data_IF_065820686405
#
_entry.id   IF_065820686405
#
_cell.length_a   1.000
_cell.length_b   1.000
_cell.length_c   1.000
_cell.angle_alpha   90.00
_cell.angle_beta   90.00
_cell.angle_gamma   90.00
#
_symmetry.space_group_name_H-M   'P 1'
#
loop_
_entity.id
_entity.type
_entity.pdbx_description
1 polymer ?
#
# COMPACT_ATOMS: atom_id res chain seq x y z
N UNK A 1 1.15 -10.61 11.22
CA UNK A 1 2.00 -9.22 11.18
C UNK A 1 2.67 -9.16 12.56
N UNK A 2 3.86 -8.28 12.48
CA UNK A 2 4.27 -8.48 13.97
C UNK A 2 5.14 -7.22 13.94
N UNK A 3 6.11 -6.43 15.34
CA UNK A 3 6.69 -5.51 15.13
C UNK A 3 8.02 -5.67 14.59
N UNK A 4 8.59 -5.20 13.53
CA UNK A 4 10.18 -5.16 13.43
C UNK A 4 11.13 -4.87 14.44
N UNK A 5 11.72 -5.95 14.55
CA UNK A 5 13.27 -5.56 15.57
C UNK A 5 14.41 -5.94 14.41
N UNK A 6 15.20 -5.35 14.98
CA UNK A 6 16.95 -5.59 13.97
C UNK A 6 18.02 -5.74 15.23
N UNK A 7 18.64 -6.35 15.25
CA UNK A 7 20.07 -6.79 16.07
C UNK A 7 21.41 -7.06 15.04
N UNK A 8 22.25 -6.49 15.38
CA UNK A 8 23.48 -6.46 14.43
C UNK A 8 24.41 -5.44 14.90
N UNK A 9 25.70 -5.69 14.17
CA UNK A 9 26.67 -4.44 14.40
C UNK A 9 26.57 -3.22 13.95
N UNK A 10 25.57 -2.81 13.14
CA UNK A 10 25.01 -1.70 12.60
C UNK A 10 24.18 -1.02 13.50
N UNK A 11 23.48 -1.52 14.52
CA UNK A 11 22.49 -1.11 15.73
C UNK A 11 23.31 0.09 16.45
N UNK A 12 22.71 1.35 16.66
CA UNK A 12 23.47 2.19 17.16
C UNK A 12 23.32 1.59 19.07
N UNK A 13 24.26 2.21 19.86
CA UNK A 13 24.15 1.29 21.38
C UNK A 13 22.93 2.33 21.90
N UNK A 14 22.75 3.39 21.81
CA UNK A 14 21.84 3.86 22.22
C UNK A 14 21.27 5.08 21.87
N UNK A 15 20.67 6.34 22.64
CA UNK A 15 20.49 7.64 22.40
C UNK A 15 21.70 8.66 23.42
N UNK A 16 21.48 9.33 22.74
CA UNK A 16 22.85 10.37 23.73
C UNK A 16 22.14 11.14 24.61
N UNK A 17 22.43 10.72 26.09
CA UNK A 17 22.07 11.42 27.25
C UNK A 17 20.67 10.65 27.70
N UNK A 18 20.39 9.64 27.33
CA UNK A 18 19.05 9.31 26.95
C UNK A 18 18.51 8.18 27.81
N UNK A 19 19.15 7.65 28.63
CA UNK A 19 19.30 6.06 29.09
C UNK A 19 17.78 5.01 29.04
N UNK A 20 16.51 5.85 30.02
CA UNK A 20 15.60 5.55 29.69
C UNK A 20 14.88 5.32 28.33
N UNK A 21 14.89 6.30 27.27
CA UNK A 21 14.78 5.83 26.16
C UNK A 21 15.40 4.81 25.27
N UNK A 22 16.83 4.92 25.24
CA UNK A 22 17.59 3.69 25.12
C UNK A 22 17.27 2.74 25.76
N UNK A 23 16.79 2.18 27.22
CA UNK A 23 16.41 1.03 27.46
C UNK A 23 14.85 0.19 26.95
N UNK A 24 13.83 1.67 26.11
CA UNK A 24 12.86 1.33 26.28
C UNK A 24 12.96 0.99 24.51
N UNK A 25 14.12 1.38 23.50
CA UNK A 25 13.82 1.17 22.40
C UNK A 25 14.64 0.35 22.22
N UNK A 26 15.93 -0.04 22.81
CA UNK A 26 17.14 -0.94 22.47
C UNK A 26 16.66 -2.08 23.22
N UNK A 27 16.70 -3.52 23.12
CA UNK A 27 16.48 -3.93 24.81
C UNK A 27 17.31 -5.79 23.83
N UNK A 28 17.85 -6.20 24.70
CA UNK A 28 18.97 -7.20 24.62
C UNK A 28 19.36 -7.06 23.33
N UNK A 29 19.98 -6.02 22.79
CA UNK A 29 20.57 -6.26 21.45
C UNK A 29 19.72 -5.94 20.14
N UNK A 30 18.42 -5.77 20.54
CA UNK A 30 17.66 -5.51 19.45
C UNK A 30 16.96 -3.92 19.75
N UNK A 31 17.08 -3.71 18.56
CA UNK A 31 16.31 -2.13 17.91
C UNK A 31 14.95 -2.56 17.88
N UNK A 32 14.10 -1.79 18.53
CA UNK A 32 12.53 -1.54 17.99
C UNK A 32 12.67 -0.53 16.83
N UNK A 33 12.38 -1.49 15.86
CA UNK A 33 12.10 0.15 14.63
C UNK A 33 10.67 0.75 14.33
N UNK A 34 9.95 0.61 15.05
CA UNK A 34 8.55 1.31 15.08
C UNK A 34 7.92 0.98 13.91
N UNK A 35 8.19 0.11 13.24
CA UNK A 35 8.01 -0.85 12.19
C UNK A 35 6.59 -1.87 12.41
N UNK A 36 5.72 -2.11 11.37
CA UNK A 36 5.17 -3.68 11.86
C UNK A 36 5.30 -3.98 10.31
N UNK A 37 5.72 -5.69 10.21
CA UNK A 37 5.62 -6.54 8.96
C UNK A 37 5.37 -7.98 9.66
N UNK A 38 5.49 -8.58 8.52
CA UNK A 38 5.40 -10.03 8.82
C UNK A 38 6.30 -10.63 7.63
N UNK A 39 6.85 -12.14 7.87
CA UNK A 39 7.74 -12.44 6.71
C UNK A 39 7.03 -13.28 5.90
N UNK A 40 6.74 -13.34 4.97
CA UNK A 40 6.56 -14.12 3.49
C UNK A 40 7.87 -14.77 2.81
N UNK A 41 7.60 -15.86 2.47
CA UNK A 41 8.78 -16.22 1.73
C UNK A 41 10.39 -15.97 2.13
N UNK A 42 10.57 -15.71 2.91
CA UNK A 42 11.92 -15.49 3.33
C UNK A 42 12.23 -13.70 3.32
N UNK A 43 11.24 -12.68 3.41
CA UNK A 43 11.27 -11.62 2.90
C UNK A 43 10.27 -11.34 3.82
N UNK A 44 10.79 -9.77 4.40
CA UNK A 44 10.41 -8.89 5.74
C UNK A 44 9.43 -8.08 4.74
N UNK A 45 7.99 -8.50 5.07
CA UNK A 45 7.38 -6.99 4.28
C UNK A 45 7.01 -6.41 5.19
N UNK A 46 7.10 -4.83 5.20
CA UNK A 46 7.11 -3.74 6.41
C UNK A 46 5.48 -3.06 5.62
N UNK A 47 4.86 -3.44 6.93
CA UNK A 47 3.41 -3.00 6.81
C UNK A 47 3.07 -1.49 6.63
N UNK A 48 3.80 -0.67 7.46
CA UNK A 48 3.34 0.53 8.15
C UNK A 48 4.14 0.56 9.36
N UNK A 49 4.02 2.02 9.57
CA UNK A 49 4.47 2.63 10.85
C UNK A 49 3.47 1.95 12.52
N UNK A 50 4.44 0.96 13.37
CA UNK A 50 3.36 1.00 14.74
C UNK A 50 2.76 1.84 15.55
N UNK A 51 3.17 2.90 15.30
CA UNK A 51 2.68 4.55 15.64
C UNK A 51 1.48 4.86 14.51
N UNK A 52 1.63 4.45 13.46
CA UNK A 52 0.83 5.19 12.60
C UNK A 52 -0.59 4.25 11.35
N UNK A 53 -0.49 3.28 12.81
CA UNK A 53 -1.74 2.47 12.69
C UNK A 53 -3.25 2.89 13.40
N UNK A 54 -4.18 2.95 12.26
CA UNK A 54 -5.51 3.07 12.91
C UNK A 54 -6.09 2.14 13.15
N UNK A 55 -6.78 1.49 14.59
CA UNK A 55 -7.24 -0.04 15.10
C UNK A 55 -8.92 0.70 14.91
N UNK A 56 -9.21 -0.35 14.12
CA UNK A 56 -11.36 -0.33 14.18
C UNK A 56 -11.79 -1.64 13.63
N UNK A 57 -12.19 -1.55 14.54
CA UNK A 57 -13.08 -3.00 14.68
C UNK A 57 -12.41 -4.16 14.90
N UNK A 58 -10.84 -4.30 15.30
CA UNK A 58 -10.18 -5.16 15.63
C UNK A 58 -9.38 -5.47 14.63
N UNK A 59 -9.51 -4.57 13.84
CA UNK A 59 -8.66 -4.99 12.67
C UNK A 59 -7.24 -3.58 12.73
N UNK A 60 -6.15 -3.86 11.77
CA UNK A 60 -5.10 -2.92 11.73
C UNK A 60 -5.10 -2.25 10.43
N UNK A 61 -5.23 -0.74 10.28
CA UNK A 61 -5.33 0.01 8.90
C UNK A 61 -3.91 0.41 9.35
N UNK A 62 -3.24 1.30 8.40
CA UNK A 62 -2.39 2.30 8.25
C UNK A 62 -2.97 3.25 7.74
N UNK A 63 -2.19 4.48 8.20
CA UNK A 63 -2.82 6.04 8.07
C UNK A 63 -2.93 6.43 6.76
N UNK A 64 -1.20 5.95 6.22
CA UNK A 64 -1.16 6.65 4.71
C UNK A 64 -1.73 5.93 3.57
N UNK A 65 -2.20 4.28 3.98
CA UNK A 65 -3.54 3.87 2.69
C UNK A 65 -4.70 4.81 2.51
N UNK A 66 -5.04 4.93 3.55
CA UNK A 66 -6.41 5.65 4.16
C UNK A 66 -6.05 7.34 3.67
N UNK A 67 -5.30 8.10 3.61
CA UNK A 67 -4.96 9.39 3.22
C UNK A 67 -5.15 8.90 1.60
N UNK A 68 -4.53 8.04 0.79
CA UNK A 68 -4.34 8.00 -0.25
C UNK A 68 -6.54 7.72 -0.73
N UNK A 69 -6.77 6.62 -0.28
CA UNK A 69 -8.14 6.18 -0.55
C UNK A 69 -8.84 7.93 -0.48
N UNK A 70 -8.89 8.66 0.77
CA UNK A 70 -9.60 10.00 0.48
C UNK A 70 -8.93 11.13 -0.21
N UNK A 71 -7.49 11.05 -0.39
CA UNK A 71 -6.96 11.86 -1.47
C UNK A 71 -7.20 11.71 -2.62
N UNK A 72 -8.03 10.31 -3.39
CA UNK A 72 -8.37 10.04 -4.71
C UNK A 72 -10.10 10.46 -4.83
N UNK A 73 -10.38 10.88 -3.90
CA UNK A 73 -12.13 11.83 -4.14
C UNK A 73 -11.86 12.84 -5.12
N UNK A 74 -13.10 12.58 -6.10
CA UNK A 74 -13.14 13.38 -7.19
C UNK A 74 -13.75 15.11 -6.86
N UNK A 75 -13.12 16.25 -6.94
CA UNK A 75 -13.52 17.53 -6.35
C UNK A 75 -13.17 17.90 -5.43
N UNK A 76 -11.78 17.17 -4.72
CA UNK A 76 -11.35 17.78 -3.49
C UNK A 76 -10.04 18.35 -4.00
N UNK A 77 -9.75 20.12 -3.87
CA UNK A 77 -9.23 20.93 -4.62
C UNK A 77 -7.86 20.91 -4.17
N UNK A 78 -7.27 20.03 -3.36
CA UNK A 78 -5.84 19.45 -3.43
C UNK A 78 -6.08 17.58 -2.60
N UNK A 79 -5.10 17.32 -3.04
CA UNK A 79 -4.84 15.36 -3.01
C UNK A 79 -3.83 15.36 -1.26
N UNK A 80 -4.35 16.57 -0.71
CA UNK A 80 -3.42 15.82 0.54
C UNK A 80 -4.25 16.14 1.59
N UNK A 81 -4.44 14.87 2.20
CA UNK A 81 -5.37 14.20 3.30
C UNK A 81 -4.31 13.41 4.19
N UNK A 82 -4.77 13.63 5.52
CA UNK A 82 -4.07 13.26 6.76
C UNK A 82 -5.26 12.50 7.51
N UNK A 83 -5.28 11.20 7.95
CA UNK A 83 -5.93 10.43 8.86
C UNK A 83 -5.14 9.88 10.08
N UNK A 84 -5.94 9.88 10.91
CA UNK A 84 -6.06 9.54 12.25
C UNK A 84 -6.94 8.70 13.31
N UNK A 85 -6.52 7.79 14.18
CA UNK A 85 -7.87 7.27 14.86
C UNK A 85 -7.82 8.10 15.69
N UNK A 86 -8.95 7.80 16.62
CA UNK A 86 -9.49 8.40 17.79
C UNK A 86 -10.37 7.68 18.36
N UNK A 87 -10.40 8.17 20.27
CA UNK A 87 -11.35 6.50 20.34
C UNK A 87 -12.05 7.97 21.04
N UNK A 88 -13.33 7.79 21.02
CA UNK A 88 -14.50 8.50 22.00
C UNK A 88 -14.84 8.54 23.20
N UNK A 89 -14.52 9.87 24.01
CA UNK A 89 -14.15 9.46 25.83
C UNK A 89 -15.59 8.83 26.46
N UNK A 90 -16.34 8.66 25.78
CA UNK A 90 -17.67 9.02 26.08
C UNK A 90 -18.40 6.89 26.59
N UNK A 91 -17.64 6.30 25.41
CA UNK A 91 -18.29 5.33 24.84
C UNK A 91 -17.03 4.17 24.34
N UNK A 92 -15.98 4.53 24.67
CA UNK A 92 -14.88 4.11 23.95
C UNK A 92 -14.88 3.44 22.56
N UNK A 93 -15.77 4.40 21.95
CA UNK A 93 -16.05 3.75 20.07
C UNK A 93 -14.79 3.83 19.38
N UNK A 94 -13.89 2.67 18.62
CA UNK A 94 -12.72 3.87 17.66
C UNK A 94 -13.02 4.32 16.72
N UNK A 95 -12.51 5.92 16.55
CA UNK A 95 -13.34 6.63 15.97
C UNK A 95 -12.03 7.07 14.87
N UNK A 96 -12.50 6.80 13.31
CA UNK A 96 -11.29 7.44 12.24
C UNK A 96 -11.66 9.12 12.04
N UNK A 97 -10.61 9.99 12.22
CA UNK A 97 -10.59 11.57 11.58
C UNK A 97 -9.97 11.90 10.27
N UNK A 98 -10.51 11.91 9.10
CA UNK A 98 -9.88 12.54 7.91
C UNK A 98 -9.72 14.16 7.76
N UNK A 99 -8.57 14.27 7.90
CA UNK A 99 -8.86 15.89 7.45
C UNK A 99 -8.02 16.35 6.19
N UNK A 100 -9.13 16.99 5.17
CA UNK A 100 -8.55 17.26 3.70
C UNK A 100 -8.49 19.04 3.87
N UNK A 101 -7.30 19.20 3.15
CA UNK A 101 -6.47 20.43 3.03
C UNK A 101 -7.41 21.67 1.93
N UNK A 102 -8.43 21.94 2.56
CA UNK A 102 -9.43 22.92 2.04
C UNK A 102 -9.87 24.05 3.03
N UNK A 103 -8.99 25.32 2.16
CA UNK A 103 -8.49 26.88 2.35
C UNK A 103 -9.93 27.74 3.04
N UNK A 104 -11.28 27.75 1.87
CA UNK A 104 -12.55 27.97 2.13
C UNK A 104 -13.82 27.31 1.74
N UNK A 105 -13.80 26.39 2.45
CA UNK A 105 -14.79 25.22 1.97
C UNK A 105 -16.78 25.87 2.01
N UNK A 106 -16.92 25.76 0.76
CA UNK A 106 -18.40 26.49 -0.08
C UNK A 106 -19.30 25.35 0.70
N UNK A 107 -20.71 25.79 1.10
CA UNK A 107 -21.90 24.56 1.66
C UNK A 107 -21.48 23.93 0.21
N UNK A 108 -21.31 23.83 -1.29
CA UNK A 108 -21.03 22.58 -2.01
C UNK A 108 -20.27 21.69 -1.73
N UNK A 109 -18.99 21.82 -1.02
CA UNK A 109 -18.15 20.98 -0.40
C UNK A 109 -19.29 20.13 0.31
N UNK A 110 -19.86 19.93 1.21
CA UNK A 110 -20.72 18.83 1.85
C UNK A 110 -21.00 17.41 0.95
N UNK A 111 -20.91 17.65 -0.44
CA UNK A 111 -21.15 16.67 -0.96
C UNK A 111 -19.83 16.00 -1.63
N UNK A 112 -18.79 16.47 -1.85
CA UNK A 112 -17.21 16.28 -1.60
C UNK A 112 -16.82 15.87 -0.27
N UNK A 113 -17.14 15.97 0.68
CA UNK A 113 -16.81 15.88 1.84
C UNK A 113 -17.71 14.09 2.23
N UNK A 114 -18.91 14.40 2.23
CA UNK A 114 -19.41 13.22 2.37
C UNK A 114 -18.93 11.85 1.33
N UNK A 115 -18.47 12.23 0.09
CA UNK A 115 -18.06 11.44 -0.77
C UNK A 115 -16.63 10.68 -0.02
N UNK A 116 -15.48 11.63 0.54
CA UNK A 116 -14.55 10.84 0.89
C UNK A 116 -14.81 10.18 2.23
N UNK A 117 -15.88 10.84 2.76
CA UNK A 117 -16.42 9.84 4.17
C UNK A 117 -17.05 8.39 3.31
N UNK A 118 -17.76 8.35 3.04
CA UNK A 118 -18.52 7.10 2.19
C UNK A 118 -16.86 6.15 1.48
N UNK A 119 -16.09 6.56 1.09
CA UNK A 119 -14.69 5.71 0.56
C UNK A 119 -14.11 5.07 1.39
N UNK A 120 -14.31 6.11 2.62
CA UNK A 120 -13.26 5.83 4.00
C UNK A 120 -13.99 4.78 4.51
N UNK A 121 -15.66 4.93 4.97
CA UNK A 121 -16.03 3.92 5.56
C UNK A 121 -16.46 2.74 4.85
N UNK A 122 -16.30 3.11 3.49
CA UNK A 122 -16.13 1.39 2.78
C UNK A 122 -14.96 1.00 2.81
N UNK A 123 -13.62 1.46 3.17
CA UNK A 123 -12.16 0.71 2.97
C UNK A 123 -11.54 0.29 4.58
N UNK A 124 -12.47 1.08 5.42
CA UNK A 124 -12.31 0.46 6.86
C UNK A 124 -13.47 -0.40 6.89
N UNK A 125 -14.70 -0.21 6.48
CA UNK A 125 -15.90 -1.56 6.93
C UNK A 125 -16.18 -0.44 8.31
N UNK A 126 -16.01 1.44 8.58
CA UNK A 126 -16.24 1.59 10.03
C UNK A 126 -17.70 2.78 9.20
N UNK A 127 -18.45 3.01 10.74
CA UNK A 127 -19.16 4.31 10.66
C UNK A 127 -18.87 5.15 11.02
N UNK A 128 -18.00 5.23 12.55
CA UNK A 128 -17.69 6.46 12.79
C UNK A 128 -16.25 6.86 12.28
N UNK A 129 -16.50 7.63 10.99
CA UNK A 129 -15.25 8.08 10.03
C UNK A 129 -15.90 10.07 9.97
N UNK A 130 -14.80 10.54 10.35
CA UNK A 130 -15.41 12.09 10.19
C UNK A 130 -14.66 12.81 9.24
N UNK A 131 -15.09 13.58 8.46
CA UNK A 131 -14.33 14.25 7.50
C UNK A 131 -13.79 15.71 7.41
N UNK A 132 -12.44 16.31 7.98
CA UNK A 132 -12.78 17.88 8.37
C UNK A 132 -11.73 18.63 7.14
N UNK A 133 -12.72 19.20 6.83
CA UNK A 133 -11.85 20.27 6.21
C UNK A 133 -11.02 21.36 6.68
N UNK A 134 -9.73 21.67 6.80
CA UNK A 134 -8.80 22.38 6.91
C UNK A 134 -7.83 23.01 5.99
N UNK A 135 -7.31 24.48 6.48
CA UNK A 135 -6.75 25.10 6.34
C UNK A 135 -5.09 24.64 5.60
N UNK A 136 -4.41 25.29 4.89
CA UNK A 136 -3.08 24.88 4.79
C UNK A 136 -2.28 24.65 5.91
N UNK A 137 -2.38 26.01 6.90
CA UNK A 137 -1.61 25.94 8.30
C UNK A 137 -2.06 25.15 9.02
N UNK A 138 -3.29 24.33 9.19
CA UNK A 138 -3.43 23.34 9.81
C UNK A 138 -3.09 22.00 10.51
N UNK A 139 -1.88 21.84 9.32
CA UNK A 139 -1.25 20.41 9.02
C UNK A 139 0.42 20.30 9.68
N UNK A 140 0.79 20.51 10.61
CA UNK A 140 1.70 20.58 11.49
C UNK A 140 2.79 19.12 10.85
N UNK A 141 4.09 19.83 10.02
CA UNK A 141 5.34 19.34 9.35
C UNK A 141 6.32 19.39 10.38
N UNK A 142 7.15 18.37 10.12
CA UNK A 142 8.49 18.12 10.90
C UNK A 142 9.51 19.17 9.63
N UNK A 143 10.89 20.08 10.17
CA UNK A 143 11.87 20.81 9.10
C UNK A 143 12.16 19.63 7.76
N UNK A 144 11.90 18.45 8.11
CA UNK A 144 11.93 17.72 6.83
C UNK A 144 10.79 17.44 5.93
N UNK A 145 9.98 17.95 5.94
CA UNK A 145 8.36 18.18 5.48
C UNK A 145 7.29 17.01 6.38
N UNK A 146 7.94 16.67 7.24
CA UNK A 146 7.05 15.03 7.12
C UNK A 146 5.78 15.17 8.14
N UNK A 147 4.42 14.91 7.82
CA UNK A 147 3.33 15.30 8.63
C UNK A 147 3.63 14.35 10.48
N UNK A 148 3.37 15.82 11.19
CA UNK A 148 3.20 15.44 12.48
C UNK A 148 1.44 15.15 13.30
N UNK A 149 1.41 13.78 12.33
CA UNK A 149 -0.29 13.13 13.11
C UNK A 149 -0.11 12.85 14.25
N UNK A 150 0.57 12.64 15.52
CA UNK A 150 -0.03 12.53 16.70
C UNK A 150 0.21 14.16 16.84
N UNK A 151 0.77 15.20 16.78
CA UNK A 151 0.23 16.61 16.96
C UNK A 151 -1.32 16.75 16.32
N UNK A 152 -1.89 16.69 15.27
CA UNK A 152 -3.15 16.69 14.83
C UNK A 152 -3.98 15.81 15.65
N UNK A 153 -3.72 14.96 16.19
CA UNK A 153 -4.61 14.12 16.95
C UNK A 153 -4.91 14.53 18.32
N UNK A 154 -3.85 14.88 18.87
CA UNK A 154 -3.78 15.69 20.27
C UNK A 154 -4.60 17.05 20.49
N UNK A 155 -4.71 17.98 18.88
CA UNK A 155 -5.48 18.88 18.64
C UNK A 155 -6.68 18.40 18.54
N UNK A 156 -7.16 17.16 17.96
CA UNK A 156 -8.60 17.04 17.52
C UNK A 156 -9.12 16.67 19.63
N UNK A 157 -7.98 15.67 19.77
CA UNK A 157 -8.79 14.93 21.41
C UNK A 157 -9.14 16.10 22.27
N UNK A 158 -8.13 16.93 21.71
CA UNK A 158 -8.36 18.37 22.57
C UNK A 158 -9.73 19.61 22.22
N UNK A 159 -10.32 19.41 21.20
CA UNK A 159 -11.69 19.79 20.71
C UNK A 159 -11.32 21.22 20.14
N UNK A 160 -9.94 21.31 19.40
CA UNK A 160 -9.35 22.61 18.49
C UNK A 160 -10.06 22.49 17.02
N UNK A 161 -10.65 21.39 17.05
CA UNK A 161 -11.48 21.51 15.76
C UNK A 161 -13.15 21.16 16.17
N UNK A 162 -13.95 21.45 17.17
CA UNK A 162 -15.23 21.19 17.20
C UNK A 162 -15.96 22.11 16.36
N UNK A 163 -15.42 24.02 16.21
CA UNK A 163 -16.29 24.95 15.26
C UNK A 163 -16.32 23.90 13.63
N UNK A 164 -15.46 22.93 13.19
CA UNK A 164 -15.12 22.54 11.94
C UNK A 164 -16.52 21.19 11.91
N UNK A 165 -16.53 20.35 12.92
CA UNK A 165 -16.83 19.43 13.11
C UNK A 165 -18.33 19.58 13.74
N UNK A 166 -18.54 20.68 14.08
CA UNK A 166 -20.56 20.93 14.40
C UNK A 166 -20.65 21.52 13.20
N UNK A 167 -20.09 21.82 12.73
CA UNK A 167 -20.27 22.66 10.34
C UNK A 167 -20.05 22.13 9.63
N UNK A 168 -19.32 20.72 9.79
CA UNK A 168 -19.61 19.70 8.55
C UNK A 168 -19.69 18.02 8.96
N UNK A 169 -19.84 18.07 10.21
CA UNK A 169 -19.97 16.41 10.72
C UNK A 169 -21.49 16.37 11.49
N UNK A 170 -22.12 16.97 11.61
CA UNK A 170 -23.20 17.67 12.73
C UNK A 170 -23.99 17.92 11.94
N UNK A 171 -25.32 17.08 10.99
CA UNK A 171 -25.97 17.31 9.99
C UNK A 171 -26.91 16.09 9.45
N UNK A 172 -27.18 15.33 10.52
CA UNK A 172 -28.93 15.11 10.07
C UNK A 172 -30.30 15.89 10.20
N UNK A 173 -31.02 16.34 9.44
CA UNK A 173 -31.73 16.71 9.20
C UNK A 173 -33.27 15.63 10.34
N UNK A 174 -33.58 16.32 11.52
CA UNK A 174 -34.33 15.96 12.43
C UNK A 174 -35.66 15.41 11.77
N UNK A 175 -36.40 14.49 11.95
CA UNK A 175 -38.29 14.50 12.06
C UNK A 175 -37.85 14.17 13.70
N UNK A 176 -38.52 15.57 13.93
CA UNK A 176 -39.31 15.65 15.03
C UNK A 176 -41.08 15.06 14.32
N UNK A 177 -41.71 14.34 15.73
CA UNK A 177 -42.91 13.66 15.33
C UNK A 177 -43.50 12.51 15.08
N UNK A 178 -43.31 11.45 16.02
CA UNK A 178 -44.07 10.61 15.92
C UNK A 178 -43.95 9.79 16.91
N UNK A 179 -44.25 10.02 18.72
CA UNK A 179 -44.74 9.12 19.79
C UNK A 179 -44.15 7.73 20.80
N UNK A 180 -42.80 8.42 21.06
CA UNK A 180 -43.12 7.28 22.77
C UNK A 180 -43.45 6.16 22.89
N UNK A 181 -42.58 5.48 23.08
CA UNK A 181 -42.60 4.13 24.17
C UNK A 181 -41.35 3.41 24.56
N UNK A 182 -41.37 3.62 25.58
CA UNK A 182 -40.58 3.02 26.39
C UNK A 182 -40.57 1.35 26.82
N UNK A 183 -39.90 0.50 27.15
CA UNK A 183 -39.23 0.21 28.42
C UNK A 183 -38.58 -1.02 28.27
N UNK A 184 -37.40 -1.66 29.07
CA UNK A 184 -35.86 -2.52 28.89
C UNK A 184 -36.55 -3.31 29.33
N UNK A 185 -36.02 -4.52 28.70
CA UNK A 185 -36.44 -6.42 29.03
C UNK A 185 -35.42 -6.89 28.86
N UNK A 186 -34.64 -7.78 29.68
CA UNK A 186 -33.67 -8.35 29.64
C UNK A 186 -33.79 -9.74 29.15
N UNK A 187 -32.78 -10.38 27.97
CA UNK A 187 -32.39 -11.45 27.81
C UNK A 187 -33.65 -12.85 27.49
N UNK A 188 -34.13 -13.24 26.38
CA UNK A 188 -34.61 -14.67 26.14
C UNK A 188 -33.41 -15.08 25.05
N UNK A 189 -32.31 -16.37 25.09
CA UNK A 189 -32.53 -17.02 23.95
C UNK A 189 -33.62 -18.00 23.57
N UNK A 190 -33.35 -18.12 22.01
CA UNK A 190 -34.10 -18.92 21.51
C UNK A 190 -34.87 -18.81 20.50
N UNK A 191 -35.00 -20.12 19.33
CA UNK A 191 -34.83 -21.12 19.51
C UNK A 191 -34.30 -21.77 18.67
N UNK A 192 -33.52 -22.97 18.43
CA UNK A 192 -33.58 -23.78 16.89
C UNK A 192 -34.32 -24.48 16.55
N UNK A 193 -34.39 -23.60 15.29
CA UNK A 193 -35.70 -24.46 14.72
C UNK A 193 -35.70 -25.18 13.48
N UNK A 194 -36.14 -26.64 13.42
CA UNK A 194 -35.96 -27.76 12.69
C UNK A 194 -36.36 -27.24 11.79
N UNK A 195 -36.24 -28.22 10.44
CA UNK A 195 -36.45 -28.13 9.17
C UNK A 195 -37.63 -27.28 8.72
N UNK A 196 -36.92 -26.58 8.00
CA UNK A 196 -38.02 -25.12 7.62
C UNK A 196 -38.21 -25.62 6.13
N UNK A 197 -40.03 -25.47 5.81
CA UNK A 197 -40.27 -27.39 4.83
C UNK A 197 -40.82 -26.01 3.43
N UNK A 198 -40.57 -24.74 3.71
CA UNK A 198 -41.42 -23.84 2.74
C UNK A 198 -40.48 -22.77 2.51
N UNK A 199 -40.20 -22.13 0.61
CA UNK A 199 -39.72 -21.44 0.42
C UNK A 199 -39.94 -19.89 0.75
N UNK A 200 -41.04 -19.72 1.67
CA UNK A 200 -41.56 -18.57 2.19
C UNK A 200 -40.52 -18.46 3.34
N UNK A 201 -40.89 -19.62 4.42
CA UNK A 201 -40.50 -19.55 5.73
C UNK A 201 -39.05 -19.60 5.39
N UNK A 202 -38.05 -19.81 4.71
CA UNK A 202 -36.70 -20.00 4.45
C UNK A 202 -36.18 -18.31 4.12
N UNK A 203 -36.67 -17.87 3.55
CA UNK A 203 -37.00 -16.21 2.87
C UNK A 203 -37.61 -15.47 4.28
N UNK A 204 -38.34 -15.66 4.84
CA UNK A 204 -38.41 -14.69 5.89
C UNK A 204 -37.57 -14.61 6.88
N UNK A 205 -36.66 -15.65 7.19
CA UNK A 205 -35.70 -16.02 7.93
C UNK A 205 -34.31 -15.37 7.49
N UNK A 206 -33.91 -15.38 6.14
CA UNK A 206 -33.07 -14.86 5.68
C UNK A 206 -33.62 -13.21 5.74
N UNK A 207 -34.36 -12.41 5.28
CA UNK A 207 -34.98 -11.26 5.89
C UNK A 207 -34.48 -10.86 7.10
N UNK A 208 -35.23 -11.68 7.46
CA UNK A 208 -35.25 -11.10 9.39
C UNK A 208 -33.80 -11.51 9.55
N UNK A 209 -32.89 -12.49 9.10
CA UNK A 209 -31.40 -11.67 9.55
C UNK A 209 -30.67 -10.73 8.76
N UNK A 210 -31.06 -10.91 7.64
CA UNK A 210 -30.71 -9.56 7.02
C UNK A 210 -30.98 -7.92 7.67
N UNK A 211 -32.56 -8.06 7.73
CA UNK A 211 -32.95 -7.02 9.06
C UNK A 211 -32.08 -7.02 10.20
N UNK A 212 -31.46 -7.24 10.87
CA UNK A 212 -31.28 -7.50 11.93
C UNK A 212 -29.95 -7.34 12.05
N UNK A 213 -28.84 -7.64 10.86
CA UNK A 213 -27.50 -7.12 10.64
C UNK A 213 -27.11 -6.13 9.74
N UNK A 214 -28.00 -5.62 9.63
CA UNK A 214 -28.10 -4.28 8.45
C UNK A 214 -28.72 -3.33 9.12
N UNK A 215 -29.29 -3.30 10.37
CA UNK A 215 -30.13 -2.63 11.39
C UNK A 215 -31.21 -2.04 10.75
N UNK A 216 -31.85 -2.34 9.76
CA UNK A 216 -32.91 -1.91 8.76
C UNK A 216 -34.44 -2.81 9.17
N UNK A 217 -35.73 -1.97 9.35
CA UNK A 217 -36.81 -3.02 9.46
C UNK A 217 -37.12 -3.83 8.38
N UNK A 218 -37.68 -5.30 8.76
CA UNK A 218 -37.43 -6.17 7.88
C UNK A 218 -38.27 -5.80 6.36
N UNK A 219 -39.44 -5.01 6.47
CA UNK A 219 -40.00 -4.77 5.33
C UNK A 219 -39.72 -3.55 4.36
N UNK A 220 -38.68 -3.69 4.57
CA UNK A 220 -38.17 -2.56 3.98
C UNK A 220 -36.78 -3.51 3.02
N UNK A 221 -36.55 -4.88 3.00
CA UNK A 221 -35.49 -5.27 2.11
C UNK A 221 -36.32 -6.60 1.27
N UNK A 222 -36.09 -5.91 -0.10
CA UNK A 222 -36.68 -6.80 -0.91
C UNK A 222 -36.06 -7.90 -1.40
N UNK A 223 -36.45 -9.05 -2.02
CA UNK A 223 -36.59 -10.05 -1.77
C UNK A 223 -35.64 -10.20 -3.03
N UNK A 224 -35.04 -9.01 -4.33
CA UNK A 224 -34.22 -9.25 -5.06
C UNK A 224 -33.32 -8.33 -4.40
N UNK A 225 -33.63 -7.09 -3.52
CA UNK A 225 -32.20 -6.30 -2.96
C UNK A 225 -30.93 -6.92 -3.31
N UNK A 226 -30.11 -6.19 -3.71
CA UNK A 226 -28.71 -6.72 -3.65
C UNK A 226 -27.87 -6.29 -2.42
N UNK A 227 -27.22 -7.01 -0.90
CA UNK A 227 -27.16 -7.11 -0.25
C UNK A 227 -26.05 -5.78 0.09
N UNK A 228 -25.04 -5.95 -1.16
CA UNK A 228 -23.94 -4.41 -0.98
C UNK A 228 -24.87 -2.96 -1.00
N UNK A 229 -26.02 -3.08 -2.01
CA UNK A 229 -26.42 -1.85 -2.06
C UNK A 229 -27.42 -1.47 -1.11
N UNK A 230 -28.06 -2.42 0.04
CA UNK A 230 -28.65 -1.95 1.25
C UNK A 230 -27.79 -1.69 2.11
N UNK A 231 -26.37 -1.69 1.82
CA UNK A 231 -25.74 -1.36 3.61
C UNK A 231 -25.37 -2.56 3.92
N UNK A 232 -24.70 -4.02 3.32
CA UNK A 232 -23.81 -4.83 3.72
C UNK A 232 -22.64 -4.76 3.37
N UNK A 233 -21.66 -5.27 4.17
CA UNK A 233 -20.30 -5.14 3.79
C UNK A 233 -20.02 -6.73 4.08
N UNK A 234 -18.59 -7.41 4.11
CA UNK A 234 -18.09 -8.69 4.37
C UNK A 234 -17.64 -8.95 5.65
N UNK A 235 -18.14 -8.11 6.38
CA UNK A 235 -17.75 -8.42 8.02
C UNK A 235 -19.61 -8.86 8.58
N UNK A 236 -20.72 -8.02 7.84
CA UNK A 236 -22.02 -7.87 8.18
C UNK A 236 -22.35 -9.36 7.22
N UNK A 237 -21.63 -9.74 5.97
CA UNK A 237 -21.82 -11.17 4.87
C UNK A 237 -21.88 -12.12 6.34
N UNK A 238 -20.72 -12.40 6.88
CA UNK A 238 -20.11 -13.15 7.67
C UNK A 238 -21.04 -13.20 8.99
N UNK A 239 -21.20 -12.51 9.60
CA UNK A 239 -22.33 -12.74 10.55
C UNK A 239 -24.07 -13.29 9.98
N UNK A 240 -24.23 -12.96 8.99
CA UNK A 240 -25.86 -13.49 8.04
C UNK A 240 -25.04 -14.60 7.83
N UNK A 241 -24.42 -14.97 7.55
CA UNK A 241 -23.63 -16.32 7.10
C UNK A 241 -23.37 -17.48 8.16
N UNK A 242 -23.04 -16.73 9.47
CA UNK A 242 -22.93 -17.44 10.63
C UNK A 242 -24.13 -17.44 11.38
N UNK A 243 -24.91 -16.78 11.58
CA UNK A 243 -26.26 -16.80 11.69
C UNK A 243 -27.35 -17.71 10.92
N UNK A 244 -27.25 -17.74 9.65
CA UNK A 244 -27.85 -18.71 8.74
C UNK A 244 -27.39 -19.65 8.96
N UNK A 245 -25.74 -20.56 9.38
CA UNK A 245 -25.71 -21.42 9.34
C UNK A 245 -25.57 -22.57 10.95
N UNK A 246 -26.02 -21.32 11.72
CA UNK A 246 -26.50 -21.28 13.09
C UNK A 246 -28.46 -21.68 13.46
N UNK A 247 -28.84 -21.25 12.28
CA UNK A 247 -30.33 -21.09 12.20
C UNK A 247 -30.90 -22.52 11.67
N UNK A 248 -30.16 -22.74 10.53
CA UNK A 248 -30.26 -24.09 9.07
C UNK A 248 -29.13 -25.18 9.51
N UNK A 249 -28.23 -24.61 10.35
CA UNK A 249 -27.15 -26.39 10.73
C UNK A 249 -26.01 -26.52 9.43
N UNK A 250 -26.47 -25.79 8.34
CA UNK A 250 -25.71 -25.98 7.27
C UNK A 250 -24.24 -25.27 7.11
N UNK A 251 -23.10 -25.57 6.49
CA UNK A 251 -22.12 -24.82 6.30
C UNK A 251 -22.67 -24.10 5.09
N UNK A 252 -22.79 -22.70 5.41
CA UNK A 252 -22.46 -21.89 3.68
C UNK A 252 -21.06 -21.05 3.41
N UNK A 253 -20.77 -21.44 2.37
CA UNK A 253 -18.88 -21.17 2.32
C UNK A 253 -19.22 -19.57 2.27
N UNK A 254 -18.13 -18.49 2.70
CA UNK A 254 -18.29 -17.35 2.48
C UNK A 254 -18.14 -17.07 0.89
N UNK A 255 -18.15 -17.70 -0.16
CA UNK A 255 -18.18 -17.48 -1.24
C UNK A 255 -19.56 -17.45 -2.02
N UNK A 256 -20.83 -17.81 -1.33
CA UNK A 256 -22.03 -17.65 -1.65
C UNK A 256 -22.72 -16.26 -1.24
N UNK A 257 -22.78 -15.34 -0.57
CA UNK A 257 -23.01 -14.20 -0.49
C UNK A 257 -22.19 -13.58 -1.69
N UNK A 258 -21.51 -13.24 -2.10
CA UNK A 258 -20.73 -12.99 -3.24
C UNK A 258 -21.73 -13.29 -4.30
N UNK A 259 -21.76 -14.52 -4.70
CA UNK A 259 -21.96 -15.11 -6.10
C UNK A 259 -23.82 -15.49 -5.93
N UNK A 260 -24.31 -14.84 -4.67
CA UNK A 260 -25.60 -15.11 -4.59
C UNK A 260 -26.23 -13.78 -3.53
N UNK A 261 -26.19 -12.30 -4.12
CA UNK A 261 -26.08 -11.45 -2.86
C UNK A 261 -27.57 -11.03 -3.14
N UNK A 262 -29.02 -11.72 -2.99
CA UNK A 262 -29.77 -11.34 -3.05
C UNK A 262 -30.70 -12.58 -2.53
N UNK A 263 -31.94 -11.69 -1.36
CA UNK A 263 -32.91 -13.00 -0.17
C UNK A 263 -33.25 -13.90 -0.92
N UNK A 264 -34.07 -13.97 -2.09
CA UNK A 264 -34.30 -14.77 -3.05
C UNK A 264 -33.28 -16.06 -3.41
N UNK A 265 -32.01 -15.76 -3.79
CA UNK A 265 -31.00 -16.26 -4.16
C UNK A 265 -30.18 -16.96 -3.44
N UNK A 266 -29.87 -16.35 -1.86
CA UNK A 266 -29.48 -17.39 -0.78
C UNK A 266 -30.55 -18.17 -0.25
N UNK A 267 -31.72 -17.87 -0.37
CA UNK A 267 -33.01 -18.83 -0.30
C UNK A 267 -33.09 -19.98 -0.89
N UNK A 268 -32.78 -19.74 -2.26
CA UNK A 268 -32.82 -21.10 -3.26
C UNK A 268 -31.42 -22.32 -2.72
N UNK A 269 -30.40 -21.60 -2.28
CA UNK A 269 -29.26 -22.03 -1.91
C UNK A 269 -29.14 -22.59 -0.26
N UNK A 270 -30.04 -22.26 0.77
CA UNK A 270 -30.19 -23.04 1.78
C UNK A 270 -31.25 -24.23 1.43
N UNK A 271 -32.26 -23.94 0.77
CA UNK A 271 -33.12 -24.70 0.34
C UNK A 271 -32.38 -26.27 -0.31
N UNK A 272 -31.92 -25.70 -1.44
CA UNK A 272 -30.72 -26.64 -2.11
C UNK A 272 -30.02 -27.73 -1.18
N UNK A 273 -29.21 -27.07 -0.08
CA UNK A 273 -28.07 -27.49 0.64
C UNK A 273 -29.16 -28.55 2.14
N UNK A 274 -30.50 -28.05 1.94
CA UNK A 274 -31.05 -28.95 3.14
C UNK A 274 -31.71 -30.24 2.12
N UNK A 275 -31.63 -30.36 0.88
CA UNK A 275 -32.11 -31.41 0.00
C UNK A 275 -31.01 -32.78 -0.48
N UNK A 276 -29.55 -32.59 -0.23
CA UNK A 276 -28.91 -33.40 -1.03
C UNK A 276 -27.71 -33.44 -0.08
N UNK A 277 -27.41 -34.88 -0.23
CA UNK A 277 -26.30 -35.58 0.93
C UNK A 277 -24.84 -34.28 0.87
N UNK A 278 -24.39 -34.13 2.12
CA UNK A 278 -23.62 -33.47 3.08
C UNK A 278 -22.08 -33.70 1.63
N UNK A 279 -21.32 -32.85 1.34
CA UNK A 279 -19.72 -33.29 0.69
C UNK A 279 -18.59 -33.15 1.66
N UNK A 280 -17.60 -33.50 1.93
CA UNK A 280 -16.55 -33.40 2.75
C UNK A 280 -15.83 -32.27 2.22
N UNK A 281 -15.35 -31.61 3.06
CA UNK A 281 -14.69 -30.15 2.58
C UNK A 281 -13.82 -30.25 1.90
N UNK A 282 -13.80 -30.72 0.21
CA UNK A 282 -12.31 -30.21 -0.16
C UNK A 282 -11.65 -29.13 -0.36
N UNK A 283 -9.91 -30.29 -0.16
CA UNK A 283 -8.60 -29.24 -0.29
C UNK A 283 -8.77 -28.38 -1.39
N UNK A 284 -7.94 -26.90 -0.51
CA UNK A 284 -8.16 -26.02 -2.32
C UNK A 284 -7.50 -27.00 -3.00
N UNK A 285 -8.31 -27.31 -4.65
CA UNK A 285 -7.42 -27.65 -5.93
C UNK A 285 -7.06 -26.27 -6.20
N UNK A 286 -5.83 -26.66 -7.03
CA UNK A 286 -5.28 -25.24 -7.80
C UNK A 286 -6.48 -24.78 -8.95
N UNK A 287 -6.25 -23.83 -9.11
CA UNK A 287 -6.74 -23.17 -10.01
C UNK A 287 -6.34 -23.31 -11.48
N UNK A 288 -7.10 -24.41 -11.97
CA UNK A 288 -6.86 -24.95 -13.26
C UNK A 288 -6.46 -23.58 -14.34
N UNK A 289 -5.14 -22.85 -14.06
CA UNK A 289 -4.72 -22.63 -15.33
C UNK A 289 -3.26 -22.22 -14.84
N UNK A 290 -2.25 -23.09 -16.21
CA UNK A 290 -1.12 -23.15 -16.03
C UNK A 290 -0.06 -21.82 -15.09
N UNK A 291 0.28 -21.50 -13.83
CA UNK A 291 1.59 -20.94 -13.68
C UNK A 291 1.95 -21.13 -14.12
N UNK A 292 2.72 -20.93 -15.11
CA UNK A 292 3.92 -20.79 -15.97
C UNK A 292 4.81 -20.41 -14.78
N UNK A 293 5.64 -21.50 -14.90
CA UNK A 293 6.60 -20.82 -13.58
C UNK A 293 7.87 -19.99 -14.57
N UNK A 294 8.06 -18.75 -14.07
CA UNK A 294 8.84 -18.06 -14.46
C UNK A 294 10.44 -18.43 -14.39
N UNK A 295 10.59 -18.89 -15.22
CA UNK A 295 12.84 -19.21 -15.41
C UNK A 295 13.82 -17.90 -15.60
N UNK A 296 14.33 -17.77 -14.15
CA UNK A 296 15.88 -16.92 -14.17
C UNK A 296 16.23 -17.42 -15.34
N UNK A 297 16.96 -17.16 -16.38
CA UNK A 297 18.02 -17.75 -17.62
C UNK A 297 19.46 -17.48 -16.91
N UNK A 298 19.42 -16.03 -16.68
CA UNK A 298 21.01 -15.30 -16.59
C UNK A 298 20.96 -14.20 -15.85
N UNK A 299 21.41 -13.60 -14.99
CA UNK A 299 21.69 -12.41 -14.25
C UNK A 299 23.17 -11.91 -15.01
N UNK A 300 23.36 -10.42 -14.48
CA UNK A 300 24.39 -9.45 -14.53
C UNK A 300 24.31 -8.32 -13.90
N UNK A 301 25.57 -7.96 -13.01
CA UNK A 301 25.68 -7.24 -12.23
C UNK A 301 26.79 -6.34 -11.62
N UNK A 302 26.67 -4.92 -11.53
CA UNK A 302 27.47 -4.12 -10.70
C UNK A 302 27.33 -3.93 -9.20
N UNK A 303 28.38 -4.59 -8.23
CA UNK A 303 28.17 -3.87 -7.02
C UNK A 303 29.74 -3.84 -6.59
N UNK A 304 29.56 -2.71 -5.46
CA UNK A 304 31.05 -1.98 -4.93
C UNK A 304 31.67 -3.81 -4.83
N UNK A 305 32.98 -3.74 -5.40
CA UNK A 305 34.30 -4.62 -5.44
C UNK A 305 33.56 -5.78 -6.05
N UNK A 306 32.73 -5.78 -6.40
CA UNK A 306 32.22 -6.94 -7.39
C UNK A 306 31.74 -7.09 -8.88
N UNK A 307 32.00 -6.87 -9.83
CA UNK A 307 31.17 -6.96 -11.26
C UNK A 307 30.70 -7.79 -11.94
N UNK A 308 30.64 -8.94 -11.00
CA UNK A 308 30.07 -10.19 -11.58
C UNK A 308 29.53 -10.63 -10.81
N UNK A 309 27.95 -11.51 -11.04
CA UNK A 309 27.53 -12.15 -9.78
C UNK A 309 28.18 -13.34 -9.52
N UNK A 310 29.27 -13.86 -9.65
CA UNK A 310 30.36 -15.15 -9.60
C UNK A 310 30.86 -14.30 -8.14
N UNK A 311 32.13 -12.76 -9.09
CA UNK A 311 32.70 -12.12 -7.80
C UNK A 311 31.54 -11.77 -6.92
N UNK A 312 30.42 -11.64 -6.58
CA UNK A 312 29.35 -10.82 -5.89
C UNK A 312 29.33 -12.04 -4.85
N UNK A 313 29.02 -13.02 -5.52
CA UNK A 313 28.75 -14.57 -4.67
C UNK A 313 29.68 -15.09 -3.81
N UNK A 314 31.04 -14.74 -4.34
CA UNK A 314 32.21 -14.54 -3.26
C UNK A 314 32.67 -13.99 -2.55
N UNK A 315 32.19 -12.54 -2.62
CA UNK A 315 32.20 -11.60 -1.63
C UNK A 315 31.07 -11.84 -0.16
N UNK A 316 29.98 -12.53 -0.84
CA UNK A 316 28.56 -13.15 -0.10
C UNK A 316 28.95 -13.99 1.14
N UNK A 317 29.99 -15.23 0.30
CA UNK A 317 30.55 -16.40 1.05
C UNK A 317 31.56 -15.91 1.83
N UNK A 318 32.67 -14.93 1.42
CA UNK A 318 33.28 -14.16 2.16
C UNK A 318 32.68 -13.22 3.30
N UNK A 319 32.00 -12.86 3.64
CA UNK A 319 31.37 -12.31 4.33
C UNK A 319 31.82 -11.28 4.62
N UNK A 320 32.32 -10.21 2.55
CA UNK A 320 33.31 -8.66 2.87
C UNK A 320 31.92 -7.64 3.13
N UNK A 321 32.26 -6.79 4.18
CA UNK A 321 31.68 -5.45 4.05
C UNK A 321 32.58 -4.92 3.47
N UNK A 322 31.26 -4.31 2.18
CA UNK A 322 31.71 -3.20 1.30
C UNK A 322 31.53 -1.73 1.38
N UNK A 323 30.92 -1.21 3.07
CA UNK A 323 30.65 -0.61 3.74
C UNK A 323 32.00 0.27 3.59
N UNK A 324 32.10 1.82 3.06
CA UNK A 324 33.24 2.18 3.54
C UNK A 324 33.36 4.32 3.51
N UNK A 325 34.64 5.10 3.84
CA UNK A 325 33.87 6.43 3.72
C UNK A 325 33.62 6.78 2.34
N UNK A 326 32.96 7.83 2.25
CA UNK A 326 32.81 8.14 0.46
C UNK A 326 33.96 8.73 -0.20
N UNK A 327 34.26 8.03 -1.54
CA UNK A 327 35.60 8.54 -1.90
C UNK A 327 35.55 9.69 -2.11
N UNK A 328 36.84 10.38 -2.10
CA UNK A 328 36.90 11.87 -2.69
C UNK A 328 36.20 12.44 -3.85
N UNK A 329 36.23 11.45 -5.09
CA UNK A 329 35.99 11.28 -6.44
C UNK A 329 34.49 11.26 -6.41
N UNK A 330 33.47 11.00 -5.16
CA UNK A 330 32.43 11.56 -5.04
C UNK A 330 31.36 12.81 -4.80
N UNK A 331 32.25 13.05 -3.76
CA UNK A 331 31.95 14.20 -2.90
C UNK A 331 32.69 14.82 -1.60
N UNK A 332 33.34 16.16 -1.04
CA UNK A 332 34.34 15.84 -0.61
C UNK A 332 33.38 16.31 1.11
N UNK A 333 33.50 14.92 1.94
CA UNK A 333 32.54 15.05 3.44
C UNK A 333 33.22 16.21 4.05
N UNK A 334 32.49 17.03 4.77
CA UNK A 334 33.27 18.43 5.80
C UNK A 334 33.23 17.57 7.32
N UNK A 335 34.10 18.34 7.75
CA UNK A 335 34.08 17.88 9.16
C UNK A 335 32.79 18.56 10.31
N UNK A 336 31.39 17.47 10.31
CA UNK A 336 30.18 17.60 10.28
C UNK A 336 29.37 16.94 9.81
N UNK A 337 29.25 16.39 8.67
CA UNK A 337 28.51 15.45 7.84
C UNK A 337 28.22 14.13 8.79
N UNK A 338 27.00 13.96 8.41
CA UNK A 338 26.40 12.74 9.08
C UNK A 338 26.05 11.59 7.91
N UNK A 339 26.66 12.02 6.28
CA UNK A 339 26.56 10.95 5.55
C UNK A 339 28.04 11.11 5.08
N UNK A 340 28.53 10.20 5.64
CA UNK A 340 30.36 9.99 5.56
C UNK A 340 30.53 8.33 5.28
N UNK A 341 29.47 7.43 5.45
CA UNK A 341 29.67 6.14 4.86
C UNK A 341 28.82 5.85 3.52
N UNK A 342 29.07 4.70 2.89
CA UNK A 342 28.29 3.97 1.76
C UNK A 342 29.45 3.22 1.32
N UNK A 343 28.39 2.22 0.14
CA UNK A 343 28.89 1.31 -0.70
C UNK A 343 28.98 1.73 -2.04
N UNK A 344 30.34 2.30 -2.58
CA UNK A 344 30.22 2.52 -4.06
C UNK A 344 30.98 1.84 -4.87
N UNK A 345 30.23 2.40 -5.99
CA UNK A 345 30.60 1.33 -7.54
C UNK A 345 32.34 1.87 -7.46
N UNK A 346 33.31 1.43 -8.06
CA UNK A 346 34.67 1.83 -8.40
C UNK A 346 34.40 2.94 -9.36
N UNK A 347 34.01 2.72 -10.71
CA UNK A 347 33.70 3.16 -11.69
C UNK A 347 32.59 3.52 -12.30
N UNK A 348 31.55 4.41 -11.93
CA UNK A 348 30.26 4.74 -12.42
C UNK A 348 30.38 5.56 -13.69
N UNK A 349 31.82 6.02 -13.93
CA UNK A 349 31.46 6.94 -15.13
C UNK A 349 32.08 6.23 -16.47
N UNK A 350 32.83 5.14 -16.00
CA UNK A 350 33.17 4.49 -17.50
C UNK A 350 31.88 3.81 -18.05
N UNK A 351 31.75 3.49 -19.80
CA UNK A 351 31.00 3.11 -20.31
C UNK A 351 31.55 2.71 -21.90
N UNK A 352 31.32 1.88 -22.58
CA UNK A 352 31.88 1.45 -23.87
C UNK A 352 30.80 2.05 -24.70
N UNK A 353 30.95 3.93 -25.21
CA UNK A 353 30.06 4.45 -25.73
C UNK A 353 29.83 4.09 -27.46
N UNK A 354 31.30 3.56 -27.97
CA UNK A 354 31.35 3.24 -29.49
C UNK A 354 30.50 1.77 -29.69
N UNK A 355 31.16 0.95 -28.58
CA UNK A 355 30.50 -0.31 -28.91
C UNK A 355 28.71 -0.38 -28.88
N UNK A 356 28.16 0.78 -28.50
CA UNK A 356 26.36 0.85 -28.76
C UNK A 356 26.06 1.65 -29.51
N UNK A 357 27.07 1.99 -29.92
CA UNK A 357 26.73 3.13 -31.04
C UNK A 357 26.24 4.86 -30.61
N UNK A 358 27.03 4.86 -29.55
CA UNK A 358 26.64 6.59 -29.25
C UNK A 358 27.41 7.15 -29.09
N UNK A 359 27.31 7.99 -29.51
CA UNK A 359 28.64 9.88 -29.53
C UNK A 359 29.26 10.48 -28.29
N UNK A 360 30.24 10.42 -28.13
CA UNK A 360 31.05 10.91 -26.54
C UNK A 360 30.21 11.73 -26.05
N UNK A 361 29.37 13.00 -26.66
CA UNK A 361 28.53 13.93 -26.04
C UNK A 361 27.37 13.43 -25.50
N UNK A 362 27.26 12.32 -26.14
CA UNK A 362 25.85 12.03 -25.79
C UNK A 362 25.85 11.03 -24.21
N UNK A 363 26.77 10.14 -24.69
CA UNK A 363 27.31 8.79 -23.89
C UNK A 363 27.61 10.24 -22.52
N UNK A 364 28.39 11.41 -22.76
CA UNK A 364 28.98 12.10 -21.41
C UNK A 364 27.30 12.61 -20.60
N UNK A 365 26.87 12.65 -21.43
CA UNK A 365 25.28 13.38 -21.26
C UNK A 365 24.36 12.52 -20.49
N UNK A 366 24.37 11.46 -20.79
CA UNK A 366 23.74 9.98 -20.32
C UNK A 366 23.91 9.80 -18.54
N UNK A 367 23.28 9.50 -18.06
CA UNK A 367 23.37 9.04 -16.20
C UNK A 367 24.34 7.32 -16.47
N UNK A 368 25.00 7.85 -15.54
CA UNK A 368 25.65 6.78 -15.24
C UNK A 368 25.00 5.51 -14.74
N UNK A 369 23.50 5.66 -14.18
CA UNK A 369 22.11 4.54 -13.87
C UNK A 369 21.70 4.07 -15.84
N UNK A 370 21.36 4.72 -16.66
CA UNK A 370 21.27 4.50 -17.52
C UNK A 370 22.26 3.55 -18.46
N UNK A 371 23.55 4.04 -18.46
CA UNK A 371 24.80 3.76 -18.87
C UNK A 371 25.16 1.94 -18.53
N UNK A 372 24.98 2.27 -17.55
CA UNK A 372 25.11 0.82 -16.81
C UNK A 372 24.19 -0.75 -16.93
N UNK A 373 22.58 0.26 -16.83
CA UNK A 373 22.02 -0.55 -16.95
C UNK A 373 22.01 -0.89 -18.86
N UNK A 374 22.23 -0.25 -20.16
CA UNK A 374 22.69 -0.48 -20.58
C UNK A 374 23.67 -2.02 -20.87
N UNK A 375 24.60 -1.98 -20.67
CA UNK A 375 25.85 -2.59 -20.15
C UNK A 375 25.19 -4.15 -19.62
N UNK A 376 24.84 -4.00 -18.72
CA UNK A 376 24.13 -5.00 -17.80
C UNK A 376 22.92 -5.87 -18.60
N UNK A 377 22.36 -5.02 -19.44
CA UNK A 377 21.11 -5.97 -20.12
C UNK A 377 21.81 -6.59 -21.41
N UNK A 378 22.69 -5.83 -21.96
CA UNK A 378 23.30 -6.46 -22.76
C UNK A 378 24.50 -7.97 -22.26
N UNK A 379 24.84 -7.67 -21.41
CA UNK A 379 26.02 -8.72 -20.43
C UNK A 379 24.82 -10.16 -20.27
N UNK A 380 23.47 -9.35 -19.78
CA UNK A 380 22.55 -10.61 -19.53
C UNK A 380 22.22 -11.63 -20.24
N UNK A 381 21.76 -10.36 -21.53
CA UNK A 381 21.37 -11.28 -22.62
C UNK A 381 22.07 -12.32 -23.28
N UNK A 382 23.74 -11.72 -23.49
CA UNK A 382 24.94 -12.42 -23.81
C UNK A 382 25.01 -13.94 -23.09
N UNK A 383 24.72 -13.83 -21.43
CA UNK A 383 25.34 -15.00 -20.86
C UNK A 383 24.07 -16.01 -20.78
N UNK A 384 22.55 -15.51 -21.47
CA UNK A 384 21.78 -16.43 -21.59
C UNK A 384 21.72 -16.70 -23.10
N UNK A 385 22.92 -16.32 -23.72
CA UNK A 385 23.11 -17.03 -25.18
C UNK A 385 21.69 -16.01 -25.90
N UNK A 386 21.75 -14.88 -25.88
CA UNK A 386 20.23 -14.37 -26.55
C UNK A 386 21.01 -12.69 -27.24
N UNK A 387 22.41 -12.52 -26.87
CA UNK A 387 23.39 -11.81 -27.50
C UNK A 387 23.46 -11.48 -29.20
N UNK A 388 23.04 -12.46 -29.88
CA UNK A 388 22.67 -12.81 -31.08
C UNK A 388 21.57 -13.35 -31.78
N UNK A 389 21.38 -13.90 -33.40
CA UNK A 389 20.61 -14.43 -34.13
C UNK A 389 18.89 -14.87 -33.28
N UNK A 390 19.38 -15.34 -32.11
CA UNK A 390 18.47 -16.18 -31.22
C UNK A 390 17.53 -15.23 -30.91
N UNK A 391 17.84 -13.77 -30.50
CA UNK A 391 16.89 -13.14 -30.45
C UNK A 391 15.91 -12.31 -31.29
N UNK A 392 16.28 -12.66 -32.44
CA UNK A 392 15.58 -12.25 -33.78
C UNK A 392 14.24 -12.97 -33.74
N UNK A 393 12.92 -12.20 -33.76
CA UNK A 393 11.25 -11.92 -33.92
C UNK A 393 11.38 -12.89 -32.50
N UNK A 394 11.62 -12.31 -31.18
CA UNK A 394 11.24 -12.47 -30.15
C UNK A 394 10.80 -11.47 -29.40
N UNK A 395 9.76 -11.37 -28.96
CA UNK A 395 8.95 -10.04 -28.22
C UNK A 395 9.69 -10.20 -26.67
N UNK A 396 10.71 -9.13 -26.50
CA UNK A 396 11.41 -8.84 -25.87
C UNK A 396 11.30 -7.63 -24.62
N UNK A 397 10.62 -7.63 -23.65
CA UNK A 397 10.36 -6.61 -22.77
C UNK A 397 11.45 -5.93 -22.26
N UNK A 398 11.55 -4.70 -21.56
CA UNK A 398 12.45 -3.71 -20.48
C UNK A 398 11.87 -3.12 -19.55
N UNK A 399 11.69 -4.04 -18.23
CA UNK A 399 11.08 -3.27 -16.95
C UNK A 399 12.74 -2.55 -16.16
N UNK A 400 12.79 -1.42 -16.16
CA UNK A 400 13.94 -1.13 -15.29
C UNK A 400 13.14 -0.31 -14.05
N UNK A 401 13.66 -0.75 -13.54
CA UNK A 401 13.56 0.04 -12.02
C UNK A 401 13.92 1.16 -11.46
N UNK A 402 14.14 2.10 -11.97
CA UNK A 402 15.30 3.33 -11.70
C UNK A 402 14.48 4.77 -11.02
N UNK A 403 15.68 5.49 -10.27
CA UNK A 403 14.84 6.34 -9.96
C UNK A 403 15.69 7.96 -10.26
N UNK A 404 15.03 9.05 -9.33
CA UNK A 404 16.07 10.04 -9.58
C UNK A 404 17.63 10.36 -8.88
N UNK A 405 18.37 10.55 -9.92
CA UNK A 405 19.80 10.97 -10.10
C UNK A 405 20.11 12.02 -9.43
N UNK A 406 21.13 12.17 -9.05
CA UNK A 406 21.98 13.45 -8.60
C UNK A 406 22.87 14.29 -10.05
N UNK A 407 23.18 13.43 -10.81
CA UNK A 407 23.68 13.58 -11.90
C UNK A 407 23.15 15.11 -12.77
N UNK A 408 21.86 15.38 -12.62
CA UNK A 408 21.88 16.68 -13.80
C UNK A 408 22.68 17.61 -12.53
N UNK A 409 22.58 17.54 -11.58
CA UNK A 409 23.59 18.22 -10.51
C UNK A 409 25.04 18.59 -11.13
N UNK A 410 25.21 17.10 -11.65
CA UNK A 410 26.81 17.26 -11.40
C UNK A 410 27.20 17.71 -12.94
N UNK A 411 26.42 17.52 -14.15
CA UNK A 411 26.18 18.02 -15.18
C UNK A 411 26.56 19.90 -15.38
N UNK A 412 25.61 20.08 -14.41
CA UNK A 412 25.49 21.34 -14.18
C UNK A 412 26.32 22.18 -13.81
N UNK A 413 27.24 21.31 -12.58
CA UNK A 413 28.13 22.09 -11.93
C UNK A 413 29.55 21.84 -13.54
N UNK A 414 29.84 20.46 -13.90
CA UNK A 414 30.66 20.99 -14.68
C UNK A 414 30.53 21.82 -16.18
N UNK A 415 29.52 22.16 -16.39
CA UNK A 415 29.41 22.90 -17.40
C UNK A 415 29.60 24.82 -17.21
N UNK A 416 29.70 25.14 -15.26
CA UNK A 416 29.96 26.28 -15.55
C UNK A 416 29.08 26.81 -14.97
N UNK A 417 28.65 28.30 -14.83
CA UNK A 417 27.79 29.55 -14.51
C UNK A 417 27.33 29.90 -15.62
N UNK A 418 28.01 29.89 -16.47
CA UNK A 418 27.47 30.81 -18.04
C UNK A 418 27.53 29.25 -18.87
N UNK A 419 27.78 28.22 -19.17
CA UNK A 419 27.47 26.99 -19.57
C UNK A 419 26.27 25.90 -19.60
N UNK A 420 25.24 26.49 -20.54
CA UNK A 420 23.76 25.76 -20.75
C UNK A 420 24.30 24.08 -20.10
N UNK A 421 23.48 23.61 -20.04
CA UNK A 421 23.69 22.02 -20.39
C UNK A 421 23.22 21.78 -21.92
N UNK A 422 24.17 20.72 -22.39
CA UNK A 422 23.83 20.05 -23.60
C UNK A 422 22.44 19.82 -23.98
N UNK A 423 22.14 19.96 -25.00
CA UNK A 423 21.15 19.08 -26.05
C UNK A 423 20.80 17.90 -25.58
N UNK A 424 22.32 16.52 -25.88
CA UNK A 424 21.63 15.61 -24.99
C UNK A 424 21.72 15.68 -23.90
N UNK A 425 21.69 16.34 -22.88
CA UNK A 425 21.42 15.90 -21.39
C UNK A 425 19.43 15.94 -21.30
N UNK A 426 18.94 16.71 -21.99
CA UNK A 426 17.64 16.54 -21.66
C UNK A 426 17.20 14.99 -21.84
N UNK A 427 17.73 14.05 -22.99
CA UNK A 427 17.56 13.02 -23.15
C UNK A 427 17.76 11.70 -22.42
N UNK A 428 19.35 12.39 -22.05
CA UNK A 428 20.46 11.44 -21.56
C UNK A 428 19.74 11.35 -19.88
N UNK A 429 18.95 12.26 -19.16
CA UNK A 429 18.82 11.95 -17.67
C UNK A 429 17.32 11.79 -17.54
N UNK A 430 16.45 11.48 -18.65
CA UNK A 430 15.03 10.79 -18.53
C UNK A 430 14.78 9.55 -17.45
N UNK A 431 14.58 9.62 -16.58
CA UNK A 431 14.61 7.65 -16.26
C UNK A 431 13.50 7.01 -17.15
N UNK A 432 12.68 7.47 -17.35
CA UNK A 432 11.38 7.11 -17.89
C UNK A 432 11.97 6.67 -19.60
N UNK A 433 12.97 7.31 -20.07
CA UNK A 433 13.81 7.26 -21.47
C UNK A 433 14.92 5.94 -21.01
N UNK A 434 15.75 5.37 -20.02
CA UNK A 434 16.36 4.07 -19.62
C UNK A 434 16.10 3.35 -20.07
N UNK A 435 14.72 2.12 -19.79
CA UNK A 435 14.35 1.24 -20.65
C UNK A 435 13.92 1.69 -22.23
N UNK A 436 13.37 2.40 -22.74
CA UNK A 436 13.18 2.77 -23.87
C UNK A 436 14.97 2.74 -25.11
N UNK A 437 15.69 3.53 -23.97
CA UNK A 437 17.19 3.30 -24.89
C UNK A 437 17.71 1.50 -24.95
N UNK A 438 17.42 0.86 -23.80
CA UNK A 438 17.98 -0.07 -24.36
C UNK A 438 16.91 -0.80 -25.13
N UNK A 439 15.70 -0.96 -25.00
CA UNK A 439 15.17 -1.62 -26.04
C UNK A 439 15.88 -1.23 -27.47
N UNK A 440 15.86 0.17 -27.82
CA UNK A 440 16.25 0.78 -29.13
C UNK A 440 17.85 0.26 -29.54
N UNK A 441 18.95 0.26 -28.44
CA UNK A 441 19.79 -0.04 -28.67
C UNK A 441 20.29 -1.57 -28.89
N UNK A 442 19.35 -2.32 -28.26
CA UNK A 442 19.56 -4.02 -28.61
C UNK A 442 18.66 -4.28 -29.47
N UNK A 443 17.56 -3.31 -29.78
CA UNK A 443 16.48 -4.25 -31.42
C UNK A 443 15.51 -4.96 -30.20
N UNK A 444 15.27 -4.36 -29.57
CA UNK A 444 14.54 -5.47 -28.36
C UNK A 444 12.20 -4.80 -28.57
N UNK A 445 11.84 -5.35 -29.39
CA UNK A 445 10.04 -5.14 -29.45
C UNK A 445 9.51 -5.08 -28.85
N UNK A 446 9.83 -5.50 -27.25
CA UNK A 446 8.73 -5.32 -26.11
C UNK A 446 8.56 -4.32 -25.80
N UNK A 447 7.21 -4.25 -24.51
CA UNK A 447 7.31 -3.51 -23.44
C UNK A 447 8.53 -2.61 -23.27
N UNK A 448 8.61 -1.28 -23.15
CA UNK A 448 9.82 -0.84 -22.65
C UNK A 448 9.03 0.26 -21.44
N UNK A 449 9.39 -0.17 -19.88
CA UNK A 449 9.01 0.31 -18.82
C UNK A 449 10.00 0.72 -18.06
N UNK A 450 9.97 2.53 -17.05
CA UNK A 450 10.45 2.34 -16.41
C UNK A 450 9.72 2.52 -15.16
N UNK A 451 10.12 1.66 -13.89
CA UNK A 451 9.34 1.72 -12.22
C UNK A 451 9.65 2.17 -11.27
N UNK A 452 9.23 3.53 -10.59
CA UNK A 452 9.48 4.04 -9.52
C UNK A 452 8.89 3.90 -8.65
N UNK A 453 8.97 3.19 -7.96
CA UNK A 453 8.37 2.82 -6.18
C UNK A 453 9.17 3.04 -4.99
N UNK A 454 10.55 3.68 -5.29
CA UNK A 454 11.39 4.14 -4.62
C UNK A 454 12.30 2.31 -4.19
N UNK A 455 12.54 2.00 -2.55
CA UNK A 455 13.35 1.08 -2.49
C UNK A 455 12.53 -0.22 -3.02
N UNK A 456 11.04 -0.11 -3.45
CA UNK A 456 10.39 -1.28 -4.15
C UNK A 456 10.72 -1.76 -5.49
N UNK A 457 11.40 -0.82 -6.03
CA UNK A 457 11.20 -0.54 -7.82
C UNK A 457 11.71 -2.02 -8.32
N UNK A 458 12.82 -2.44 -7.99
CA UNK A 458 13.18 -3.70 -8.33
C UNK A 458 12.07 -4.90 -8.24
N UNK A 459 11.46 -5.15 -7.57
CA UNK A 459 10.33 -6.27 -7.14
C UNK A 459 9.38 -5.46 -8.42
N UNK A 460 8.62 -4.41 -8.11
CA UNK A 460 7.44 -3.82 -8.68
C UNK A 460 7.80 -4.41 -10.22
N UNK A 461 9.61 -4.02 -10.55
CA UNK A 461 9.28 -3.99 -12.73
C UNK A 461 9.42 -5.44 -12.69
N UNK A 462 9.99 -6.63 -11.56
CA UNK A 462 10.24 -8.15 -11.87
C UNK A 462 8.88 -8.67 -11.66
N UNK A 463 7.79 -7.70 -10.68
CA UNK A 463 6.20 -8.30 -10.85
C UNK A 463 5.45 -7.98 -12.41
N UNK A 464 5.70 -6.88 -13.04
CA UNK A 464 5.10 -6.36 -13.96
C UNK A 464 5.31 -6.74 -15.63
N UNK A 465 6.99 -7.78 -14.80
CA UNK A 465 7.59 -8.43 -16.10
C UNK A 465 6.76 -9.82 -16.20
#
# INVERSE_FOLDING_TARGET
VGHVQVRGPQVARGYHEAPEVTAATFADGWLRTGDLGFLADGRLCVTGRDKDVVFVNGRTFHAPDLEEVAAATPGLPTPLAAVIGSTDPADGTERVVVFVRWPRPRREAAHVLAQVTARVRQALAHDDVRVLPLPPGAFPRTTSGKLRRRTMRERYEAGAYGAVEARWCDGTPTPADAVTGAVGGAVPAGPRAGLASSWEEVAGVVAGVWARVLGRPVDGIGVHDRFLDIGGSSLKAMEVLAALEDTFGVSVPPGVLRDRDTVAALTEHLVAAQGGERPEPARPRPASGDSEAVAVVSMACRFPGADTPDAFWDRLVAGHDAVGPVPATRWSTRPGDTARWGAFLGDPAGFDAAYFGIGEQEATATDPQGRIFLELAHEALERAGYAGARRAGRRVGVFAAIGESGYREVLARASGPEGGLPPAALTGKLPNLVAARVAQSLDLTGPALAVDTACSSTLVALHLA
#
